data_IF_850309340178
#
_entry.id   IF_850309340178
#
_cell.length_a   1.000
_cell.length_b   1.000
_cell.length_c   1.000
_cell.angle_alpha   90.00
_cell.angle_beta   90.00
_cell.angle_gamma   90.00
#
_symmetry.space_group_name_H-M   'P 1'
#
loop_
_entity.id
_entity.type
_entity.pdbx_description
1 polymer ?
#
# COMPACT_ATOMS: atom_id res chain seq x y z
N UNK A 1 7.07 -17.33 -6.95
CA UNK A 1 6.63 -16.64 -5.80
C UNK A 1 6.26 -15.48 -5.69
N UNK A 2 4.99 -14.83 -5.10
CA UNK A 2 4.77 -13.20 -5.51
C UNK A 2 4.40 -13.25 -3.76
N UNK A 3 5.56 -11.40 -3.27
CA UNK A 3 5.54 -11.27 -1.81
C UNK A 3 4.90 -9.85 -2.29
N UNK A 4 3.46 -9.57 -1.38
CA UNK A 4 3.40 -8.55 -1.43
C UNK A 4 3.61 -7.69 0.25
N UNK A 5 4.01 -6.67 0.23
CA UNK A 5 4.67 -5.52 1.35
C UNK A 5 3.10 -4.60 1.71
N UNK A 6 2.44 -4.60 2.59
CA UNK A 6 1.49 -3.68 2.86
C UNK A 6 1.43 -3.25 4.23
N UNK A 7 0.58 -1.97 4.29
CA UNK A 7 0.83 -1.10 5.57
C UNK A 7 0.58 0.53 5.40
N UNK A 8 0.41 0.76 6.73
CA UNK A 8 0.05 2.51 5.93
C UNK A 8 1.62 3.38 6.10
N UNK A 9 0.96 4.30 5.24
CA UNK A 9 1.63 5.53 4.88
C UNK A 9 2.71 5.65 5.55
N UNK A 10 4.16 6.02 5.27
CA UNK A 10 5.53 5.81 6.10
C UNK A 10 5.74 5.03 6.71
N UNK A 11 5.13 3.36 6.75
CA UNK A 11 5.78 2.17 7.83
C UNK A 11 6.91 1.78 7.18
N UNK A 12 7.30 2.11 6.23
CA UNK A 12 8.81 1.19 5.47
C UNK A 12 8.08 0.11 4.41
N UNK A 13 7.41 -0.09 3.60
CA UNK A 13 7.08 -0.63 2.31
C UNK A 13 8.02 -1.08 1.80
N UNK A 14 8.36 -0.14 0.89
CA UNK A 14 8.98 0.40 -0.36
C UNK A 14 11.37 0.18 -0.05
N UNK A 15 11.63 0.53 1.38
CA UNK A 15 12.54 0.52 1.76
C UNK A 15 12.78 -1.27 2.18
N UNK A 16 11.86 -1.77 2.72
CA UNK A 16 11.50 -3.21 3.21
C UNK A 16 12.01 -3.96 1.59
N UNK A 17 11.28 -3.50 0.62
CA UNK A 17 10.96 -4.39 -0.07
C UNK A 17 12.73 -4.71 -0.88
N UNK A 18 12.70 -3.01 -0.96
CA UNK A 18 14.33 -2.89 -2.03
C UNK A 18 15.53 -3.74 -1.21
N UNK A 19 15.62 -3.75 0.54
CA UNK A 19 16.15 -4.55 0.49
C UNK A 19 16.15 -5.81 0.75
N UNK A 20 14.92 -6.70 0.49
CA UNK A 20 15.05 -8.00 0.64
C UNK A 20 15.49 -8.16 -0.78
N UNK A 21 15.08 -7.34 -2.13
CA UNK A 21 15.62 -7.81 -3.32
C UNK A 21 16.78 -8.64 -3.34
N UNK A 22 18.00 -8.23 -3.12
CA UNK A 22 18.86 -8.59 -3.06
C UNK A 22 19.02 -10.23 -2.91
N UNK A 23 18.70 -10.25 -1.44
CA UNK A 23 18.38 -11.29 -0.89
C UNK A 23 17.76 -12.90 -1.15
N UNK A 24 16.43 -12.14 -1.66
CA UNK A 24 15.60 -12.88 -2.20
C UNK A 24 15.87 -13.44 -3.92
N UNK A 25 16.76 -12.43 -4.63
CA UNK A 25 17.00 -12.52 -6.31
C UNK A 25 15.30 -12.27 -7.10
N UNK A 26 15.01 -11.27 -5.85
CA UNK A 26 13.64 -11.20 -6.57
C UNK A 26 13.92 -9.84 -7.60
N UNK A 27 12.27 -10.12 -8.98
CA UNK A 27 11.70 -8.55 -9.30
C UNK A 27 10.94 -7.70 -8.90
N UNK A 28 10.82 -6.34 -8.80
CA UNK A 28 10.17 -5.90 -7.49
C UNK A 28 9.29 -4.69 -8.81
N UNK A 29 7.91 -4.92 -7.85
CA UNK A 29 7.17 -4.24 -8.31
C UNK A 29 6.57 -2.94 -7.79
N UNK A 30 7.23 -1.65 -7.79
CA UNK A 30 6.89 -1.06 -6.63
C UNK A 30 5.84 0.48 -7.32
N UNK A 31 5.30 0.86 -6.57
CA UNK A 31 3.82 1.60 -6.35
C UNK A 31 4.60 2.69 -7.18
N UNK A 32 4.02 3.62 -8.07
CA UNK A 32 4.06 4.90 -8.92
C UNK A 32 3.52 5.79 -8.47
N UNK A 33 3.35 6.03 -7.48
CA UNK A 33 1.94 7.27 -6.58
C UNK A 33 2.05 8.48 -7.38
N UNK A 34 4.04 8.86 -7.09
CA UNK A 34 4.03 10.65 -8.11
C UNK A 34 2.61 10.64 -9.87
N UNK A 35 2.58 9.94 -10.14
CA UNK A 35 1.93 9.90 -11.31
C UNK A 35 0.51 10.41 -10.81
N UNK A 36 0.00 10.34 -9.88
CA UNK A 36 -1.62 10.68 -9.89
C UNK A 36 -1.18 12.33 -9.75
N UNK A 37 -2.29 13.08 -10.66
CA UNK A 37 -2.07 14.31 -10.66
C UNK A 37 -2.94 14.93 -9.80
N UNK A 38 -4.09 14.51 -9.09
CA UNK A 38 -4.90 14.46 -8.03
C UNK A 38 -4.22 14.05 -6.17
N UNK A 39 -2.94 14.05 -6.24
CA UNK A 39 -2.58 13.61 -5.14
C UNK A 39 -2.15 14.57 -4.01
N UNK A 40 -1.85 15.59 -4.64
CA UNK A 40 -1.38 16.70 -3.56
C UNK A 40 -2.70 17.67 -3.86
N UNK A 41 -3.58 18.14 -4.60
CA UNK A 41 -4.87 18.25 -4.31
C UNK A 41 -5.75 17.61 -3.39
N UNK A 42 -5.70 16.14 -3.36
CA UNK A 42 -6.61 15.52 -2.35
C UNK A 42 -5.96 15.43 -1.06
N UNK A 43 -4.55 15.77 -0.60
CA UNK A 43 -4.19 16.13 0.78
C UNK A 43 -4.80 17.25 0.87
N UNK A 44 -4.78 18.66 0.39
CA UNK A 44 -5.35 19.86 0.33
C UNK A 44 -7.16 19.97 0.99
N UNK A 45 -7.38 19.03 -0.16
CA UNK A 45 -8.97 19.18 0.04
C UNK A 45 -9.76 17.84 -0.44
N UNK A 46 -9.48 16.77 0.99
CA UNK A 46 -10.07 15.33 0.30
C UNK A 46 -11.19 15.27 0.14
N UNK A 47 -12.47 15.97 0.29
CA UNK A 47 -13.54 15.88 -0.06
C UNK A 47 -13.78 15.83 -0.83
N UNK A 48 -13.48 16.96 -2.10
CA UNK A 48 -13.64 17.03 -3.31
C UNK A 48 -12.67 16.12 -4.86
N UNK A 49 -11.35 16.02 -4.18
CA UNK A 49 -10.71 15.44 -4.70
C UNK A 49 -10.56 13.57 -4.59
N UNK A 50 -11.20 13.12 -3.29
CA UNK A 50 -11.34 11.84 -3.10
C UNK A 50 -11.51 10.69 -4.26
N UNK A 51 -12.79 10.78 -4.97
CA UNK A 51 -13.04 10.13 -6.02
C UNK A 51 -12.22 10.02 -7.11
N UNK A 52 -11.55 10.95 -8.04
CA UNK A 52 -10.65 11.37 -8.95
C UNK A 52 -9.60 10.52 -8.62
N UNK A 53 -9.30 10.73 -7.40
CA UNK A 53 -7.87 10.18 -6.89
C UNK A 53 -7.64 9.10 -6.71
N UNK A 54 -8.92 8.26 -5.91
CA UNK A 54 -8.85 6.45 -5.71
C UNK A 54 -9.10 6.05 -7.39
N UNK A 55 -10.17 6.35 -7.94
CA UNK A 55 -10.08 5.94 -9.50
C UNK A 55 -9.02 5.82 -10.06
N UNK A 56 -8.19 7.11 -10.25
CA UNK A 56 -6.90 6.99 -10.71
C UNK A 56 -5.68 6.17 -9.87
N UNK A 57 -6.04 5.54 -9.10
CA UNK A 57 -4.77 4.83 -8.07
C UNK A 57 -5.45 3.38 -8.68
N UNK A 58 -6.22 3.56 -8.57
CA UNK A 58 -7.40 1.83 -9.16
C UNK A 58 -6.79 1.52 -10.35
N UNK A 59 -7.22 2.57 -11.02
CA UNK A 59 -6.96 2.38 -12.76
C UNK A 59 -5.01 2.22 -13.30
N UNK A 60 -4.13 2.88 -12.71
CA UNK A 60 -2.69 3.06 -12.27
C UNK A 60 -2.64 1.33 -11.74
N UNK A 61 -2.73 0.89 -10.93
CA UNK A 61 -2.57 -0.07 -10.08
C UNK A 61 -3.01 -1.33 -10.94
N UNK A 62 -3.82 -1.50 -11.25
CA UNK A 62 -4.07 -2.10 -12.56
C UNK A 62 -3.96 -2.68 -13.52
N UNK A 63 -3.37 -1.44 -14.28
CA UNK A 63 -2.50 -1.86 -15.32
C UNK A 63 -0.89 -2.31 -15.12
N UNK A 64 -0.47 -1.76 -13.89
CA UNK A 64 0.71 -2.16 -13.49
C UNK A 64 0.87 -3.33 -12.99
N UNK A 65 -0.40 -4.04 -12.08
CA UNK A 65 -0.25 -5.02 -11.35
C UNK A 65 -0.36 -6.11 -13.17
N UNK A 66 -1.24 -5.94 -13.60
CA UNK A 66 -1.53 -6.89 -14.39
C UNK A 66 -0.24 -7.13 -15.66
N UNK A 67 0.24 -6.28 -15.83
CA UNK A 67 1.47 -6.46 -16.64
C UNK A 67 2.88 -6.45 -16.30
N UNK A 68 3.15 -6.15 -14.80
CA UNK A 68 4.07 -6.32 -14.22
C UNK A 68 4.29 -7.72 -13.56
N UNK A 69 3.33 -7.90 -12.65
CA UNK A 69 3.75 -9.68 -11.99
C UNK A 69 4.15 -10.46 -13.02
N UNK A 70 3.16 -10.94 -14.38
CA UNK A 70 3.77 -11.63 -15.20
C UNK A 70 4.76 -11.52 -15.60
N UNK A 71 5.52 -10.32 -16.17
CA UNK A 71 6.98 -10.06 -16.52
C UNK A 71 7.72 -10.29 -15.49
N UNK A 72 7.73 -10.27 -14.29
CA UNK A 72 8.58 -10.45 -13.42
C UNK A 72 9.10 -11.40 -12.91
N UNK A 73 7.45 -12.15 -12.88
CA UNK A 73 7.85 -13.78 -13.11
C UNK A 73 8.22 -14.33 -13.54
N UNK A 74 8.50 -14.52 -15.13
CA UNK A 74 9.15 -15.18 -16.11
C UNK A 74 10.76 -14.62 -16.10
N UNK A 75 11.29 -13.80 -15.28
CA UNK A 75 12.67 -12.98 -15.12
C UNK A 75 13.14 -13.71 -14.21
N UNK A 76 12.14 -13.92 -13.06
CA UNK A 76 12.64 -13.98 -11.70
C UNK A 76 12.17 -15.00 -10.80
N UNK A 77 12.99 -15.95 -9.88
CA UNK A 77 12.01 -16.82 -9.22
C UNK A 77 11.30 -16.48 -7.90
N UNK A 78 11.48 -15.13 -7.61
CA UNK A 78 10.41 -14.18 -6.93
C UNK A 78 10.40 -12.95 -7.17
N UNK A 79 8.82 -12.67 -6.55
CA UNK A 79 8.56 -10.98 -6.61
C UNK A 79 8.02 -10.38 -5.53
N UNK A 80 8.41 -9.30 -5.52
CA UNK A 80 8.21 -8.81 -4.13
C UNK A 80 7.52 -7.26 -4.49
N UNK A 81 6.08 -6.51 -4.08
CA UNK A 81 5.73 -5.51 -4.49
C UNK A 81 5.59 -4.59 -3.03
N UNK A 82 5.49 -3.35 -3.02
CA UNK A 82 4.98 -2.93 -2.12
C UNK A 82 3.77 -1.98 -1.90
N UNK A 83 2.81 -2.58 -2.37
CA UNK A 83 1.51 -2.85 -2.33
C UNK A 83 0.53 -3.94 -3.38
N UNK A 84 -0.66 -3.65 -2.90
CA UNK A 84 -1.53 -4.67 -3.18
C UNK A 84 -2.37 -3.77 -4.35
N UNK A 85 -3.52 -4.29 -5.30
CA UNK A 85 -4.68 -4.24 -5.28
C UNK A 85 -5.66 -4.21 -4.39
N UNK A 86 -5.84 -4.72 -3.40
CA UNK A 86 -6.69 -4.53 -2.14
C UNK A 86 -6.57 -3.32 -1.59
N UNK A 87 -4.93 -2.83 -1.46
CA UNK A 87 -5.02 -1.50 -0.71
C UNK A 87 -5.78 -0.44 -1.11
N UNK A 88 -6.16 -0.40 -2.62
CA UNK A 88 -7.41 0.71 -3.31
C UNK A 88 -8.48 0.77 -2.40
N UNK A 89 -9.39 -0.52 -2.00
CA UNK A 89 -10.61 -0.83 -1.32
C UNK A 89 -10.39 0.06 0.07
N UNK A 90 -9.12 -0.34 0.77
CA UNK A 90 -9.16 0.40 2.28
C UNK A 90 -8.80 1.77 1.83
N UNK A 91 -8.86 2.05 0.87
CA UNK A 91 -8.17 3.67 1.13
C UNK A 91 -9.52 4.06 0.35
N UNK A 92 -10.79 3.52 0.12
CA UNK A 92 -12.13 4.58 -0.99
C UNK A 92 -12.99 4.14 0.15
N UNK A 93 -13.12 3.09 1.05
CA UNK A 93 -13.88 2.61 2.47
C UNK A 93 -13.36 4.11 3.19
N UNK A 94 -12.66 4.75 3.27
CA UNK A 94 -12.56 5.84 4.44
C UNK A 94 -12.61 7.29 3.67
N UNK A 95 -12.37 7.19 2.36
CA UNK A 95 -12.78 8.42 1.48
C UNK A 95 -13.84 8.55 0.68
N UNK A 96 -14.90 7.80 0.45
CA UNK A 96 -15.71 7.91 -0.54
C UNK A 96 -16.78 7.51 0.32
N UNK A 97 -18.02 8.40 -0.37
CA UNK A 97 -19.07 7.79 0.44
C UNK A 97 -20.49 7.76 -0.72
N UNK A 98 -21.43 7.00 -0.29
CA UNK A 98 -22.77 7.23 -1.21
C UNK A 98 -22.30 6.67 -2.35
N UNK A 99 -22.68 7.44 -3.31
CA UNK A 99 -22.86 6.60 -5.38
C UNK A 99 -21.17 6.35 -5.49
N UNK A 100 -20.56 7.27 -5.06
CA UNK A 100 -19.17 7.22 -5.62
C UNK A 100 -18.51 5.94 -5.34
N UNK A 101 -18.53 5.71 -3.92
CA UNK A 101 -17.87 4.76 -3.09
C UNK A 101 -18.92 3.54 -4.00
N UNK A 102 -20.31 3.51 -4.18
CA UNK A 102 -20.34 2.27 -4.89
C UNK A 102 -20.17 2.25 -6.33
N UNK A 103 -19.66 3.52 -6.80
CA UNK A 103 -19.22 3.42 -8.53
C UNK A 103 -18.17 2.49 -8.18
N UNK A 104 -17.14 2.91 -7.43
CA UNK A 104 -15.94 2.79 -7.21
C UNK A 104 -15.96 1.01 -7.22
N UNK A 105 -16.66 0.16 -6.19
CA UNK A 105 -16.61 -0.75 -6.04
C UNK A 105 -16.82 -1.70 -6.84
N UNK A 106 -18.00 -1.05 -7.97
CA UNK A 106 -18.52 -1.72 -9.22
C UNK A 106 -16.95 -1.86 -10.33
N UNK A 107 -16.46 -0.77 -9.96
CA UNK A 107 -15.33 -0.51 -11.00
C UNK A 107 -14.20 -1.44 -10.51
N UNK A 108 -13.96 -1.67 -9.37
CA UNK A 108 -12.63 -2.43 -8.47
C UNK A 108 -12.81 -3.75 -8.73
N UNK A 109 -13.79 -4.27 -8.50
CA UNK A 109 -14.86 -5.88 -8.78
C UNK A 109 -14.78 -6.16 -9.97
N UNK A 110 -15.04 -5.65 -11.09
CA UNK A 110 -14.72 -5.76 -12.51
C UNK A 110 -13.36 -5.91 -12.93
N UNK A 111 -12.17 -5.36 -12.34
CA UNK A 111 -10.91 -5.40 -12.52
C UNK A 111 -10.56 -6.48 -11.64
N UNK A 112 -10.58 -6.72 -10.71
CA UNK A 112 -10.24 -8.24 -9.29
C UNK A 112 -9.92 -9.20 -10.10
N UNK A 113 -11.08 -9.56 -10.98
CA UNK A 113 -10.74 -10.72 -11.21
C UNK A 113 -9.64 -11.36 -12.78
N UNK A 114 -9.11 -10.06 -12.95
CA UNK A 114 -7.79 -10.32 -13.98
C UNK A 114 -6.48 -10.11 -13.06
N UNK A 115 -6.44 -9.98 -12.29
CA UNK A 115 -5.46 -9.75 -10.70
C UNK A 115 -4.78 -11.21 -10.29
N UNK A 116 -3.73 -11.47 -10.41
CA UNK A 116 -3.03 -12.24 -9.31
C UNK A 116 -2.55 -12.08 -8.10
N UNK A 117 -3.41 -13.01 -7.30
CA UNK A 117 -3.10 -12.41 -5.84
C UNK A 117 -1.91 -12.91 -5.04
N UNK A 118 -1.35 -12.22 -4.33
CA UNK A 118 0.34 -12.98 -3.94
C UNK A 118 -0.14 -13.82 -2.96
N UNK A 119 1.04 -14.63 -3.44
CA UNK A 119 1.12 -16.07 -2.73
C UNK A 119 0.94 -15.54 -1.33
N UNK A 120 1.79 -14.56 -0.64
CA UNK A 120 1.89 -14.18 1.08
C UNK A 120 1.73 -12.76 1.25
N UNK A 121 1.00 -12.21 2.00
CA UNK A 121 1.03 -10.47 2.49
C UNK A 121 1.92 -10.29 3.44
N UNK A 122 2.99 -9.52 3.60
CA UNK A 122 3.69 -9.08 5.01
C UNK A 122 3.09 -8.10 5.36
N UNK A 123 2.30 -7.85 6.11
CA UNK A 123 1.45 -6.66 6.90
C UNK A 123 2.20 -5.94 7.81
N UNK A 124 3.14 -4.63 7.56
CA UNK A 124 3.71 -3.97 8.32
C UNK A 124 2.81 -2.92 9.30
N UNK A 125 2.76 -3.49 10.17
CA UNK A 125 2.16 -2.46 11.79
C UNK A 125 2.77 -1.79 12.64
N UNK A 126 2.41 -0.86 12.61
CA UNK A 126 3.17 0.52 13.42
C UNK A 126 2.03 1.38 14.05
N UNK A 127 2.25 1.71 15.26
CA UNK A 127 1.55 2.86 15.61
C UNK A 127 1.37 4.43 14.76
N UNK A 128 -0.13 5.11 15.13
CA UNK A 128 -0.08 6.24 14.73
C UNK A 128 1.20 7.38 14.83
N UNK A 129 1.72 7.34 16.02
CA UNK A 129 2.73 7.95 16.37
C UNK A 129 3.97 8.11 15.92
N UNK A 130 4.35 6.84 15.72
CA UNK A 130 5.65 6.04 15.07
C UNK A 130 4.99 6.36 13.53
N UNK A 131 4.07 6.45 12.91
CA UNK A 131 3.99 6.39 11.23
C UNK A 131 4.07 8.14 11.15
N UNK A 132 3.60 8.88 12.10
CA UNK A 132 3.54 10.16 12.05
C UNK A 132 5.19 10.91 11.91
N UNK A 133 5.98 10.08 13.05
CA UNK A 133 7.32 10.15 12.55
C UNK A 133 8.03 10.28 11.57
N UNK A 134 7.95 9.10 11.13
CA UNK A 134 8.34 8.87 9.73
C UNK A 134 8.49 9.75 8.62
N UNK A 135 6.48 10.03 8.88
CA UNK A 135 6.27 10.79 7.54
C UNK A 135 6.72 12.49 7.33
N UNK A 136 7.14 12.61 8.63
CA UNK A 136 7.67 13.99 9.39
C UNK A 136 9.27 13.50 8.80
N UNK A 137 10.14 12.85 8.95
CA UNK A 137 11.33 12.81 8.82
C UNK A 137 11.64 12.90 7.04
N UNK A 138 10.56 11.90 6.68
CA UNK A 138 10.46 11.59 4.53
C UNK A 138 10.45 13.07 4.02
N UNK A 139 9.97 13.96 4.78
CA UNK A 139 9.45 15.39 4.43
C UNK A 139 9.14 15.44 2.57
N UNK A 140 7.96 14.91 2.29
CA UNK A 140 7.78 15.30 1.01
C UNK A 140 6.56 16.13 1.20
N UNK A 141 6.50 16.95 0.31
CA UNK A 141 5.83 18.53 0.74
C UNK A 141 4.26 18.08 0.72
N UNK A 142 3.61 17.63 0.10
CA UNK A 142 2.20 16.95 0.31
C UNK A 142 1.90 16.37 1.48
N UNK A 143 3.10 16.22 2.27
CA UNK A 143 2.30 15.27 3.76
C UNK A 143 2.48 16.04 4.75
N UNK A 144 3.23 16.84 4.69
CA UNK A 144 3.87 18.08 5.59
C UNK A 144 2.62 18.69 6.37
N UNK A 145 1.40 18.26 6.15
CA UNK A 145 -0.20 18.69 7.05
C UNK A 145 -0.97 17.49 6.96
N UNK A 146 -0.20 16.32 7.10
CA UNK A 146 -0.89 14.76 7.44
C UNK A 146 -1.58 14.98 8.50
N UNK A 147 -3.09 14.86 8.90
CA UNK A 147 -3.73 14.56 9.62
C UNK A 147 -3.53 13.54 10.39
N UNK A 148 -3.06 13.59 12.14
CA UNK A 148 -3.09 12.32 12.47
C UNK A 148 -4.31 10.96 12.75
N UNK A 149 -5.53 12.38 12.47
CA UNK A 149 -6.99 11.38 12.52
C UNK A 149 -6.88 10.55 11.54
N UNK A 150 -6.45 10.74 10.13
CA UNK A 150 -6.61 10.18 8.99
C UNK A 150 -5.65 9.13 8.84
N UNK A 151 -4.08 9.41 9.41
CA UNK A 151 -3.42 8.07 9.32
C UNK A 151 -4.11 6.89 10.56
N UNK A 152 -4.88 7.04 12.09
CA UNK A 152 -5.71 6.92 12.44
C UNK A 152 -6.58 5.48 11.92
N UNK A 153 -7.18 6.17 11.24
CA UNK A 153 -8.05 5.87 10.51
C UNK A 153 -8.01 4.79 9.32
N UNK A 154 -7.04 5.21 8.77
CA UNK A 154 -5.83 4.03 7.95
C UNK A 154 -5.43 2.56 8.82
N UNK A 155 -4.98 3.13 10.01
CA UNK A 155 -4.31 1.78 11.14
C UNK A 155 -5.60 0.77 11.22
N UNK A 156 -6.54 1.72 11.79
CA UNK A 156 -8.04 1.11 11.81
C UNK A 156 -8.15 -0.16 10.87
N UNK A 157 -8.54 0.82 9.65
CA UNK A 157 -8.57 -0.13 8.65
C UNK A 157 -8.24 -0.99 7.82
N UNK A 158 -6.50 -0.97 7.85
CA UNK A 158 -5.65 -2.09 7.94
C UNK A 158 -5.70 -3.56 9.52
N UNK A 159 -5.97 -3.01 10.37
CA UNK A 159 -5.98 -4.03 11.77
C UNK A 159 -7.42 -4.68 11.02
N UNK A 160 -8.71 -4.29 10.87
CA UNK A 160 -9.65 -4.47 10.35
C UNK A 160 -9.04 -5.40 9.02
N UNK A 161 -8.86 -5.06 8.02
CA UNK A 161 -8.75 -6.15 6.90
C UNK A 161 -7.51 -7.55 6.85
N UNK A 162 -6.58 -7.09 8.14
CA UNK A 162 -4.99 -8.06 8.00
C UNK A 162 -5.13 -9.07 9.53
N UNK A 163 -5.73 -8.14 10.41
CA UNK A 163 -6.40 -9.15 11.30
C UNK A 163 -7.07 -9.34 11.80
N UNK A 164 -8.56 -8.63 11.64
CA UNK A 164 -9.57 -8.87 12.15
C UNK A 164 -10.60 -10.06 11.22
N UNK A 165 -10.04 -9.77 10.02
CA UNK A 165 -11.54 -10.14 9.10
C UNK A 165 -9.97 -9.83 7.72
N UNK A 166 -8.62 -11.51 8.02
CA UNK A 166 -8.21 -11.31 6.86
C UNK A 166 -8.63 -12.23 5.81
N UNK A 167 -7.57 -11.93 4.70
CA UNK A 167 -7.83 -12.15 3.52
C UNK A 167 -7.31 -14.01 3.22
N UNK A 168 -7.78 -14.04 1.85
CA UNK A 168 -7.95 -15.85 2.14
C UNK A 168 -6.04 -16.67 1.69
N UNK A 169 -5.16 -15.70 1.62
CA UNK A 169 -3.90 -15.79 1.60
C UNK A 169 -3.66 -15.89 3.01
N UNK A 170 -2.28 -16.72 3.18
CA UNK A 170 -1.53 -16.36 4.05
C UNK A 170 -0.76 -15.00 4.21
N UNK A 171 -1.26 -14.46 5.82
CA UNK A 171 -0.71 -13.06 6.21
C UNK A 171 0.64 -13.13 7.22
N UNK A 172 1.49 -12.33 7.18
CA UNK A 172 2.78 -12.49 8.04
C UNK A 172 2.60 -10.80 8.46
N UNK A 173 2.17 -10.70 10.21
CA UNK A 173 2.12 -9.59 10.66
C UNK A 173 3.25 -8.97 11.37
N UNK A 174 4.31 -8.25 11.04
CA UNK A 174 4.66 -7.70 11.19
C UNK A 174 5.05 -6.12 12.56
N UNK A 175 5.28 -6.22 13.79
CA UNK A 175 4.77 -4.94 14.05
C UNK A 175 6.04 -4.24 14.47
N UNK A 176 6.50 -3.42 13.84
CA UNK A 176 7.52 -1.86 13.37
C UNK A 176 7.65 -1.02 14.05
N UNK A 177 7.05 -0.91 15.45
CA UNK A 177 7.48 0.32 16.44
C UNK A 177 8.60 0.46 16.96
N UNK A 178 9.66 -0.69 16.94
CA UNK A 178 10.75 -0.43 17.53
C UNK A 178 11.92 -1.15 16.22
N UNK A 179 11.44 -1.33 14.89
CA UNK A 179 11.82 -1.86 14.16
C UNK A 179 12.60 -0.72 13.23
N UNK A 180 13.89 -0.82 12.98
CA UNK A 180 14.43 0.34 12.29
C UNK A 180 15.73 -0.05 11.42
N UNK A 181 15.26 -0.87 10.29
CA UNK A 181 15.82 -2.06 9.52
C UNK A 181 17.03 -1.03 7.94
N UNK A 182 16.77 0.49 9.04
CA UNK A 182 17.73 1.59 7.84
C UNK A 182 18.93 1.97 8.57
N UNK A 183 18.78 2.16 10.06
CA UNK A 183 19.50 2.38 11.26
C UNK A 183 20.54 0.89 11.42
N UNK A 184 19.49 0.72 11.72
CA UNK A 184 20.32 -1.50 12.62
C UNK A 184 19.77 -2.67 11.78
N UNK A 185 20.83 -2.76 10.75
CA UNK A 185 21.01 -4.26 9.97
C UNK A 185 20.09 -5.26 10.33
N UNK A 186 20.52 -5.70 12.14
CA UNK A 186 20.38 -6.60 12.86
C UNK A 186 18.62 -6.62 12.56
N UNK A 187 17.69 -5.43 12.65
CA UNK A 187 16.36 -5.51 12.29
C UNK A 187 15.59 -5.85 10.87
N UNK A 188 16.41 -6.78 10.08
CA UNK A 188 16.24 -7.30 8.70
C UNK A 188 16.02 -8.57 9.08
N UNK A 189 17.17 -9.10 10.11
CA UNK A 189 16.91 -10.92 10.45
C UNK A 189 16.37 -11.27 11.39
#
# INVERSE_FOLDING_TARGET
MYFAIEGVIGVGKTTLARMLQPEFDAGLLLEVFEENPFLSSFYSDRQRYAFQTQLFFLLSRYHQQRRGVAAQLTEHPFLISDYTFEKDALFARINLFGDELEMYYRVQEALSEKITPPDLMVYLRASTETLMQRIAMRDRPYERQMDPAYIEMLVQSYDQYFITNPPPMPVLVIECDHLDFVRNPQDLH
#
